data_IF_654524696245
#
_entry.id   IF_654524696245
#
_cell.length_a   1.000
_cell.length_b   1.000
_cell.length_c   1.000
_cell.angle_alpha   90.00
_cell.angle_beta   90.00
_cell.angle_gamma   90.00
#
_symmetry.space_group_name_H-M   'P 1'
#
loop_
_entity.id
_entity.type
_entity.pdbx_description
1 polymer ?
#
# COMPACT_ATOMS: atom_id res chain seq x y z
N UNK A 1 13.62 52.84 -48.28
CA UNK A 1 12.83 51.88 -48.98
C UNK A 1 12.00 51.24 -47.74
N UNK A 2 10.83 51.52 -48.10
CA UNK A 2 9.83 51.13 -46.84
C UNK A 2 9.58 49.51 -47.25
N UNK A 3 9.60 48.57 -46.45
CA UNK A 3 8.99 47.30 -46.71
C UNK A 3 8.09 46.90 -45.20
N UNK A 4 6.90 47.25 -45.71
CA UNK A 4 5.88 46.62 -44.98
C UNK A 4 5.53 45.02 -45.20
N UNK A 5 5.42 44.21 -44.29
CA UNK A 5 4.86 43.26 -44.46
C UNK A 5 3.75 43.06 -43.02
N UNK A 6 2.84 42.96 -43.11
CA UNK A 6 1.47 42.29 -42.39
C UNK A 6 0.64 41.82 -43.18
N UNK A 7 0.86 40.13 -42.62
CA UNK A 7 -0.41 38.79 -42.51
C UNK A 7 0.08 37.96 -41.54
N UNK A 8 -0.57 37.92 -40.81
CA UNK A 8 -2.19 36.98 -39.99
C UNK A 8 -1.68 35.62 -40.00
N UNK A 9 -2.39 35.29 -38.97
CA UNK A 9 -1.97 33.68 -38.00
C UNK A 9 -2.56 32.46 -39.01
N UNK A 10 -1.76 31.71 -38.63
CA UNK A 10 -2.46 30.46 -38.49
C UNK A 10 -1.53 29.40 -36.81
N UNK A 11 -3.07 28.65 -36.29
CA UNK A 11 -2.58 27.97 -35.55
C UNK A 11 -4.21 27.27 -35.48
N UNK A 12 -4.60 25.95 -35.14
CA UNK A 12 -4.08 24.88 -34.84
C UNK A 12 -3.84 23.66 -35.59
N UNK A 13 -3.08 22.66 -34.80
CA UNK A 13 -3.33 21.04 -34.46
C UNK A 13 -2.98 19.98 -34.22
N UNK A 14 -3.00 19.30 -33.14
CA UNK A 14 -2.53 18.11 -32.98
C UNK A 14 -0.82 17.74 -32.59
N UNK A 15 -1.04 17.41 -31.06
CA UNK A 15 0.23 17.12 -30.56
C UNK A 15 -0.12 16.82 -29.31
N UNK A 16 -0.99 17.35 -28.42
CA UNK A 16 -1.27 17.14 -26.75
C UNK A 16 -0.59 15.76 -26.72
N UNK A 17 0.86 15.77 -25.89
CA UNK A 17 0.91 14.59 -25.44
C UNK A 17 0.20 14.30 -23.97
N UNK A 18 -0.40 13.41 -24.21
CA UNK A 18 -1.46 12.35 -23.39
C UNK A 18 -0.43 11.75 -22.55
N UNK A 19 0.14 12.37 -21.50
CA UNK A 19 0.28 11.29 -20.31
C UNK A 19 -0.49 10.36 -20.04
N UNK A 20 -0.37 9.24 -20.37
CA UNK A 20 -1.26 8.14 -20.77
C UNK A 20 -1.85 7.67 -19.23
N UNK A 21 -3.39 7.92 -18.67
CA UNK A 21 -3.54 7.08 -17.90
C UNK A 21 -3.05 5.81 -17.52
N UNK A 22 -2.00 5.33 -17.25
CA UNK A 22 -1.47 3.56 -16.84
C UNK A 22 -2.92 3.20 -15.86
N UNK A 23 -3.26 2.30 -16.78
CA UNK A 23 -4.58 1.64 -16.20
C UNK A 23 -4.47 0.63 -15.01
N UNK A 24 -3.95 1.31 -13.76
CA UNK A 24 -3.61 0.50 -12.51
C UNK A 24 -5.19 0.03 -12.35
N UNK A 25 -5.85 -0.71 -13.14
CA UNK A 25 -6.76 -1.63 -12.30
C UNK A 25 -7.08 -3.07 -13.60
N UNK A 26 -5.14 -3.74 -13.38
CA UNK A 26 -4.99 -4.95 -13.93
C UNK A 26 -6.12 -5.76 -13.07
N UNK A 27 -7.26 -5.99 -13.24
CA UNK A 27 -8.33 -6.75 -12.44
C UNK A 27 -7.61 -8.06 -13.19
N UNK A 28 -7.13 -9.14 -12.00
CA UNK A 28 -6.76 -10.26 -12.00
C UNK A 28 -8.11 -11.25 -11.88
N UNK A 29 -8.83 -11.43 -13.08
CA UNK A 29 -9.77 -12.45 -13.24
C UNK A 29 -8.88 -13.57 -13.09
N UNK A 30 -9.36 -14.64 -11.93
CA UNK A 30 -8.88 -15.94 -11.56
C UNK A 30 -10.51 -16.08 -10.59
N UNK A 31 -11.34 -16.70 -10.90
CA UNK A 31 -12.88 -17.41 -9.87
C UNK A 31 -12.19 -18.55 -10.16
N UNK A 32 -11.52 -18.94 -8.28
CA UNK A 32 -12.15 -20.01 -8.15
C UNK A 32 -13.13 -19.95 -7.42
N UNK A 33 -13.92 -20.67 -7.57
CA UNK A 33 -15.61 -20.59 -6.99
C UNK A 33 -15.66 -21.09 -5.12
N UNK A 34 -14.61 -20.23 -4.56
CA UNK A 34 -14.81 -20.88 -3.02
C UNK A 34 -16.09 -20.79 -2.81
N UNK A 35 -17.03 -22.08 -1.93
CA UNK A 35 -18.25 -22.29 -1.08
C UNK A 35 -17.90 -21.23 -0.36
N UNK A 36 -18.99 -19.98 -0.39
CA UNK A 36 -19.15 -18.85 0.71
C UNK A 36 -19.87 -19.46 1.64
N UNK A 37 -19.33 -19.64 2.84
CA UNK A 37 -20.26 -19.34 3.96
C UNK A 37 -20.32 -18.53 4.59
N UNK A 38 -21.34 -17.92 4.06
CA UNK A 38 -21.56 -15.86 3.69
C UNK A 38 -22.72 -16.32 5.45
N UNK A 39 -22.91 -15.38 6.15
CA UNK A 39 -23.75 -15.44 7.22
C UNK A 39 -23.38 -15.29 8.76
N UNK A 40 -21.06 -15.57 9.07
CA UNK A 40 -20.53 -15.34 10.13
C UNK A 40 -21.20 -13.88 11.06
N UNK A 41 -21.35 -13.28 10.02
CA UNK A 41 -21.51 -11.47 10.21
C UNK A 41 -22.89 -11.31 11.11
N UNK A 42 -24.26 -12.75 11.05
CA UNK A 42 -25.55 -11.83 11.11
C UNK A 42 -25.19 -12.75 13.14
N UNK A 43 -24.17 -13.70 13.23
CA UNK A 43 -24.22 -14.39 14.78
C UNK A 43 -22.90 -13.70 15.52
N UNK A 44 -22.18 -12.56 14.96
CA UNK A 44 -20.89 -12.22 15.68
C UNK A 44 -21.65 -11.01 16.34
N UNK A 45 -22.81 -10.32 16.13
CA UNK A 45 -23.22 -9.13 16.88
C UNK A 45 -22.38 -8.03 16.90
N UNK A 46 -21.46 -8.20 15.68
CA UNK A 46 -20.70 -6.76 15.62
C UNK A 46 -21.93 -5.49 14.99
N UNK A 47 -21.46 -4.29 15.11
CA UNK A 47 -22.24 -3.80 14.13
C UNK A 47 -22.07 -3.08 12.87
N UNK A 48 -23.72 -3.15 12.40
CA UNK A 48 -23.57 -3.65 10.63
C UNK A 48 -22.63 -2.37 9.89
N UNK A 49 -21.87 -1.21 10.45
CA UNK A 49 -21.34 -0.51 10.15
C UNK A 49 -20.13 -0.54 9.73
N UNK A 50 -19.45 -1.99 10.20
CA UNK A 50 -18.24 -2.45 9.81
C UNK A 50 -18.31 -2.74 8.77
N UNK A 51 -19.51 -3.38 8.26
CA UNK A 51 -19.73 -4.17 7.25
C UNK A 51 -19.69 -3.06 5.78
N UNK A 52 -20.39 -2.57 5.83
CA UNK A 52 -20.99 -1.33 5.18
C UNK A 52 -19.88 0.03 4.71
N UNK A 53 -19.54 0.67 5.66
CA UNK A 53 -18.73 1.70 5.69
C UNK A 53 -17.13 1.35 5.73
N UNK A 54 -16.41 0.03 6.20
CA UNK A 54 -15.02 0.00 6.36
C UNK A 54 -14.47 -1.05 5.55
N UNK A 55 -13.28 -0.44 4.91
CA UNK A 55 -12.49 -1.15 3.73
C UNK A 55 -11.39 -2.11 5.18
N UNK A 56 -11.01 -3.01 4.78
CA UNK A 56 -10.06 -4.14 6.11
C UNK A 56 -9.00 -3.98 4.48
N UNK A 57 -7.63 -3.56 5.55
CA UNK A 57 -5.87 -4.08 4.95
C UNK A 57 -5.71 -5.14 5.10
N UNK A 58 -5.18 -6.35 4.63
CA UNK A 58 -4.85 -7.28 4.65
C UNK A 58 -3.49 -6.88 3.91
N UNK A 59 -2.49 -7.49 4.80
CA UNK A 59 -0.83 -6.78 4.29
C UNK A 59 0.24 -7.82 5.44
N UNK A 60 1.50 -8.02 5.20
CA UNK A 60 2.39 -7.88 6.13
C UNK A 60 3.04 -6.74 6.36
N UNK A 61 3.12 -6.98 7.34
CA UNK A 61 4.25 -5.32 7.86
C UNK A 61 5.76 -5.78 6.93
N UNK A 62 5.91 -3.97 7.04
CA UNK A 62 7.10 -3.83 6.30
C UNK A 62 8.63 -3.93 6.71
N UNK A 63 9.65 -4.48 6.81
CA UNK A 63 10.34 -4.33 7.16
C UNK A 63 10.88 -2.96 8.03
N UNK A 64 10.93 -2.86 9.24
CA UNK A 64 11.53 -1.50 9.80
C UNK A 64 13.07 -0.36 9.05
N UNK A 65 13.11 0.37 8.78
CA UNK A 65 14.67 1.04 8.07
C UNK A 65 15.51 1.06 9.47
N UNK A 66 14.97 1.30 10.71
CA UNK A 66 15.92 1.44 11.90
C UNK A 66 16.12 0.13 12.24
N UNK A 67 15.66 -1.01 12.22
CA UNK A 67 16.02 -2.12 12.87
C UNK A 67 16.60 -3.51 11.66
N UNK A 68 17.65 -4.12 11.79
CA UNK A 68 17.99 -4.92 11.14
C UNK A 68 17.15 -6.33 11.34
N UNK A 69 16.07 -6.59 12.32
CA UNK A 69 15.07 -7.56 12.55
C UNK A 69 14.27 -7.77 11.19
N UNK A 70 13.65 -9.18 11.78
CA UNK A 70 12.58 -9.93 10.35
C UNK A 70 11.56 -10.55 11.00
N UNK A 71 11.00 -10.34 12.26
CA UNK A 71 10.52 -11.34 12.68
C UNK A 71 8.81 -10.89 12.84
N UNK A 72 8.98 -9.38 12.63
CA UNK A 72 7.32 -8.98 12.70
C UNK A 72 6.65 -8.99 11.16
N UNK A 73 7.74 -9.29 10.45
CA UNK A 73 6.93 -9.68 9.01
C UNK A 73 6.75 -11.17 8.37
N UNK A 74 6.92 -11.67 9.45
CA UNK A 74 6.32 -13.04 9.02
C UNK A 74 4.74 -13.27 8.63
N UNK A 75 4.46 -12.83 9.89
CA UNK A 75 2.86 -13.08 9.97
C UNK A 75 1.66 -12.25 9.10
N UNK A 76 0.87 -12.81 9.13
CA UNK A 76 -0.05 -11.76 8.06
C UNK A 76 -1.01 -10.35 9.09
N UNK A 77 -1.34 -9.30 8.49
CA UNK A 77 -1.85 -8.48 9.59
C UNK A 77 -3.29 -7.82 8.96
N UNK A 78 -4.11 -8.32 9.71
CA UNK A 78 -5.63 -7.34 9.03
C UNK A 78 -6.23 -6.01 9.85
N UNK A 79 -6.19 -5.17 9.25
CA UNK A 79 -6.28 -3.88 10.09
C UNK A 79 -7.03 -3.34 9.33
N UNK A 80 -8.22 -2.24 9.94
CA UNK A 80 -8.81 -1.29 9.38
C UNK A 80 -8.64 -0.10 8.82
N UNK A 81 -9.34 0.44 8.00
CA UNK A 81 -9.07 2.01 7.52
C UNK A 81 -9.71 2.55 8.40
N UNK A 82 -8.64 3.80 8.57
CA UNK A 82 -8.87 5.07 9.35
C UNK A 82 -10.09 5.81 9.12
N UNK A 83 -11.48 6.27 9.80
CA UNK A 83 -12.40 6.98 9.62
C UNK A 83 -11.63 8.27 9.67
N UNK A 84 -11.94 9.13 8.56
CA UNK A 84 -12.01 10.71 7.80
C UNK A 84 -12.69 11.44 9.33
N UNK A 85 -13.67 10.95 10.18
CA UNK A 85 -14.23 11.80 10.69
C UNK A 85 -14.50 10.58 11.99
N UNK A 86 -13.79 11.45 12.95
CA UNK A 86 -13.48 10.28 14.52
C UNK A 86 -12.61 9.74 14.92
N UNK A 87 -11.60 9.42 14.06
CA UNK A 87 -9.99 8.93 14.36
C UNK A 87 -9.29 9.74 15.91
N UNK A 88 -9.28 10.83 15.46
CA UNK A 88 -8.03 11.66 16.62
C UNK A 88 -8.99 13.09 16.66
N UNK A 89 -8.92 13.35 17.72
CA UNK A 89 -9.23 14.67 18.47
C UNK A 89 -8.03 14.97 19.03
N UNK A 90 -8.52 16.64 19.43
CA UNK A 90 -7.74 16.66 20.83
C UNK A 90 -9.49 17.09 21.72
N UNK A 91 -8.48 16.61 23.04
CA UNK A 91 -9.28 17.31 23.96
C UNK A 91 -9.16 18.58 24.48
N UNK A 92 -10.36 19.26 24.75
CA UNK A 92 -10.24 20.67 25.27
C UNK A 92 -9.63 20.58 26.48
N UNK A 93 -9.84 19.88 27.77
CA UNK A 93 -9.63 20.02 29.11
C UNK A 93 -8.09 19.81 28.96
N UNK A 94 -7.63 18.76 28.80
CA UNK A 94 -5.89 18.13 29.28
C UNK A 94 -5.10 18.00 27.31
N UNK A 95 -5.94 18.16 26.56
CA UNK A 95 -5.03 17.71 24.97
C UNK A 95 -4.99 16.30 25.12
N UNK A 96 -5.12 15.61 25.77
CA UNK A 96 -5.14 14.05 24.98
C UNK A 96 -6.31 13.69 23.70
N UNK A 97 -5.00 12.88 22.81
CA UNK A 97 -6.02 12.25 21.51
C UNK A 97 -7.45 11.45 22.10
N UNK A 98 -8.42 11.96 21.61
CA UNK A 98 -10.03 11.40 21.74
C UNK A 98 -9.97 10.59 20.80
N UNK A 99 -10.71 9.25 20.53
CA UNK A 99 -11.28 8.63 19.66
C UNK A 99 -12.64 8.02 19.50
N UNK A 100 -13.25 7.98 18.49
CA UNK A 100 -14.51 7.41 18.45
C UNK A 100 -14.27 6.32 17.61
N UNK A 101 -13.27 5.91 16.84
CA UNK A 101 -13.32 4.28 16.30
C UNK A 101 -12.84 3.69 17.47
N UNK A 102 -13.60 2.43 17.47
CA UNK A 102 -14.14 1.44 18.27
C UNK A 102 -12.57 0.01 17.67
N UNK A 103 -12.48 0.59 16.17
CA UNK A 103 -11.11 -0.41 15.82
C UNK A 103 -9.75 -0.04 15.94
N UNK A 104 -9.98 1.20 15.58
CA UNK A 104 -8.61 1.73 15.58
C UNK A 104 -7.20 1.30 16.51
N UNK A 105 -7.63 0.19 17.72
CA UNK A 105 -6.58 -0.39 18.30
C UNK A 105 -6.56 -1.56 18.38
N UNK A 106 -7.67 -2.17 17.39
CA UNK A 106 -7.54 -3.40 16.84
C UNK A 106 -6.56 -3.95 15.36
N UNK A 107 -5.81 -5.42 16.04
CA UNK A 107 -5.17 -5.66 14.53
C UNK A 107 -4.93 -7.29 15.24
N UNK A 108 -5.33 -7.75 13.98
CA UNK A 108 -5.81 -9.49 13.86
C UNK A 108 -4.46 -10.18 13.08
N UNK A 109 -3.78 -11.22 13.30
CA UNK A 109 -2.56 -11.63 13.12
C UNK A 109 -3.07 -12.96 12.27
N UNK A 110 -2.60 -13.34 11.27
CA UNK A 110 -2.93 -14.70 10.80
C UNK A 110 -1.54 -15.19 10.55
N UNK A 111 -1.42 -16.37 10.36
CA UNK A 111 -0.34 -17.27 9.28
C UNK A 111 -0.14 -17.23 8.11
N UNK A 112 -1.29 -17.06 7.39
CA UNK A 112 -1.71 -17.22 5.63
C UNK A 112 -2.41 -16.30 5.55
N UNK A 113 -2.18 -15.93 4.18
CA UNK A 113 -2.78 -14.33 3.44
C UNK A 113 -4.43 -15.45 3.07
N UNK A 114 -4.31 -16.28 2.45
CA UNK A 114 -6.04 -17.19 2.46
C UNK A 114 -6.62 -17.44 3.82
N UNK A 115 -6.26 -17.59 4.66
CA UNK A 115 -7.01 -17.59 6.28
C UNK A 115 -7.70 -16.22 6.38
N UNK A 116 -6.60 -14.39 6.21
CA UNK A 116 -7.32 -13.69 6.91
C UNK A 116 -8.19 -13.07 5.75
N UNK A 117 -8.24 -13.66 4.52
CA UNK A 117 -9.04 -13.28 3.30
C UNK A 117 -10.25 -14.20 4.04
N UNK A 118 -10.22 -15.69 3.94
CA UNK A 118 -11.42 -16.29 4.40
C UNK A 118 -12.18 -15.72 5.63
N UNK A 119 -11.67 -15.20 6.58
CA UNK A 119 -12.06 -14.44 7.48
C UNK A 119 -12.71 -12.90 7.34
N UNK A 120 -12.10 -12.61 6.48
CA UNK A 120 -13.02 -10.83 5.60
C UNK A 120 -14.29 -11.47 5.07
N UNK A 121 -13.72 -12.57 4.21
CA UNK A 121 -15.09 -12.90 3.59
C UNK A 121 -16.03 -13.59 4.28
N UNK A 122 -15.56 -14.49 5.60
CA UNK A 122 -16.64 -15.07 6.41
C UNK A 122 -17.69 -13.75 6.94
N UNK A 123 -17.06 -12.56 7.51
CA UNK A 123 -17.65 -11.70 8.48
C UNK A 123 -18.74 -10.73 7.10
N UNK A 124 -18.04 -11.03 5.91
CA UNK A 124 -18.46 -10.09 4.34
C UNK A 124 -17.82 -8.78 4.42
N UNK A 125 -16.67 -8.39 5.27
CA UNK A 125 -16.13 -7.13 4.97
C UNK A 125 -15.41 -7.11 4.06
N UNK A 126 -15.23 -5.83 3.54
CA UNK A 126 -14.29 -5.06 1.90
C UNK A 126 -13.47 -5.41 2.14
N UNK A 127 -12.30 -6.13 1.55
CA UNK A 127 -10.93 -5.97 1.74
C UNK A 127 -10.20 -5.61 0.66
N UNK A 128 -8.75 -5.35 0.67
CA UNK A 128 -7.66 -5.42 -0.35
C UNK A 128 -6.09 -6.04 0.37
N UNK A 129 -5.58 -6.57 -0.51
CA UNK A 129 -4.78 -7.68 -0.32
C UNK A 129 -3.32 -6.55 -0.86
N UNK A 130 -2.53 -5.88 0.21
CA UNK A 130 -1.36 -5.62 -0.35
C UNK A 130 -0.01 -6.16 0.03
N UNK A 131 0.27 -7.08 -1.18
CA UNK A 131 1.55 -8.15 -1.27
C UNK A 131 2.90 -7.62 -1.06
N UNK A 132 3.76 -8.34 -0.27
CA UNK A 132 4.68 -7.71 0.59
C UNK A 132 5.82 -7.58 -0.44
N UNK A 133 6.76 -6.21 0.43
CA UNK A 133 7.84 -6.04 -0.94
C UNK A 133 8.96 -6.83 -0.72
N UNK A 134 9.97 -7.85 -1.13
CA UNK A 134 10.44 -8.63 -1.22
C UNK A 134 12.06 -7.84 -1.03
N UNK A 135 13.16 -8.20 -0.78
CA UNK A 135 14.37 -7.47 -0.81
C UNK A 135 14.86 -8.53 -1.96
N UNK A 136 15.44 -7.41 -2.95
CA UNK A 136 15.99 -8.38 -3.91
C UNK A 136 17.46 -9.02 -3.54
N UNK A 137 17.49 -10.35 -3.88
CA UNK A 137 18.67 -10.92 -3.43
C UNK A 137 19.99 -10.36 -4.40
N UNK A 138 21.17 -10.18 -3.74
CA UNK A 138 22.26 -9.51 -4.62
C UNK A 138 23.66 -10.31 -3.73
N UNK A 139 24.33 -10.69 -4.89
CA UNK A 139 25.21 -11.51 -4.27
C UNK A 139 26.44 -10.17 -3.95
N UNK A 140 26.80 -10.57 -2.89
CA UNK A 140 27.84 -9.97 -1.44
C UNK A 140 29.10 -10.36 -1.78
N UNK A 141 30.26 -10.15 -2.33
CA UNK A 141 31.47 -10.54 -2.75
C UNK A 141 32.55 -9.64 -1.56
N UNK A 142 33.20 -10.11 -0.37
CA UNK A 142 34.25 -9.03 -0.13
C UNK A 142 35.25 -9.07 -0.67
N UNK A 143 35.78 -9.85 -1.86
CA UNK A 143 36.87 -9.78 -2.83
C UNK A 143 36.51 -8.40 -3.72
N UNK A 144 35.30 -8.13 -3.54
CA UNK A 144 34.76 -7.20 -4.78
C UNK A 144 35.18 -5.71 -4.25
N UNK A 145 35.56 -5.88 -3.25
CA UNK A 145 36.14 -4.30 -2.38
C UNK A 145 37.59 -3.53 -3.00
N UNK A 146 38.11 -5.13 -3.46
CA UNK A 146 39.81 -4.92 -3.78
C UNK A 146 39.93 -5.13 -5.22
N UNK A 147 38.76 -4.98 -6.22
CA UNK A 147 39.26 -5.01 -7.89
C UNK A 147 40.03 -4.04 -8.09
N UNK A 148 40.99 -4.72 -9.42
CA UNK A 148 41.71 -4.00 -10.07
C UNK A 148 41.14 -2.94 -10.75
N UNK A 149 41.55 -1.49 -10.71
CA UNK A 149 41.22 -0.51 -11.97
C UNK A 149 41.93 -0.16 -12.96
N UNK A 150 42.27 -0.87 -13.89
CA UNK A 150 43.30 -0.45 -14.94
C UNK A 150 43.46 1.21 -15.27
N UNK A 151 42.15 1.72 -15.05
CA UNK A 151 42.36 3.39 -14.98
C UNK A 151 41.71 4.05 -14.06
N UNK A 152 41.54 5.17 -14.27
CA UNK A 152 41.13 6.05 -12.62
C UNK A 152 40.27 5.68 -11.70
N UNK A 153 40.51 5.48 -10.57
CA UNK A 153 39.79 5.25 -9.72
C UNK A 153 38.05 5.95 -9.49
N UNK A 154 37.37 5.67 -10.04
CA UNK A 154 36.13 6.25 -9.48
C UNK A 154 35.59 6.75 -8.33
N UNK A 155 36.36 6.31 -7.31
CA UNK A 155 36.00 6.62 -5.75
C UNK A 155 37.06 5.90 -4.70
N UNK A 156 37.60 6.35 -3.52
CA UNK A 156 38.11 6.05 -2.96
C UNK A 156 37.62 5.38 -1.91
N UNK A 157 37.58 3.96 -1.82
CA UNK A 157 37.12 2.79 -0.81
C UNK A 157 37.77 3.25 0.73
N UNK A 158 36.46 3.49 1.72
CA UNK A 158 36.89 3.24 2.79
C UNK A 158 36.26 1.83 3.84
N UNK A 159 36.45 1.60 4.99
CA UNK A 159 35.94 0.47 5.12
C UNK A 159 34.66 0.92 5.93
#
# INVERSE_FOLDING_TARGET
MLSRVVSIRSIPTSGVRCLSSTNILKQKAVGESVEFEGGKEIVSGAPKELVTNRVVRIYQETKPATQSGVHNTRNWKLDWDVLGKGNRWENDLMGYQGSADYMQGTIMKFDTKDAAIKFAEGQSWDYYVQEPKHRHFRKKEYAANFFHSAGPLKHIRTK
#
